data_IF_251191291590
#
_entry.id   IF_251191291590
#
_cell.length_a   1.000
_cell.length_b   1.000
_cell.length_c   1.000
_cell.angle_alpha   90.00
_cell.angle_beta   90.00
_cell.angle_gamma   90.00
#
_symmetry.space_group_name_H-M   'P 1'
#
loop_
_entity.id
_entity.type
_entity.pdbx_description
1 polymer ?
#
# COMPACT_ATOMS: atom_id res chain seq x y z
N UNK A 1 13.25 11.17 5.58
CA UNK A 1 12.92 9.55 6.01
C UNK A 1 13.75 8.88 4.71
N UNK A 2 14.79 8.31 5.24
CA UNK A 2 15.32 7.55 4.09
C UNK A 2 15.05 6.12 4.35
N UNK A 3 14.31 5.77 3.80
CA UNK A 3 13.73 4.43 3.05
C UNK A 3 15.26 4.51 2.07
N UNK A 4 16.59 3.40 2.62
CA UNK A 4 17.23 2.92 1.56
C UNK A 4 16.95 2.69 0.21
N UNK A 5 17.71 3.53 -0.80
CA UNK A 5 17.36 3.81 -1.74
C UNK A 5 16.99 2.91 -3.15
N UNK A 6 16.22 2.25 -2.79
CA UNK A 6 15.24 1.71 -4.24
C UNK A 6 14.72 2.80 -4.59
N UNK A 7 14.82 2.78 -6.06
CA UNK A 7 14.27 3.32 -7.11
C UNK A 7 12.63 3.53 -7.27
N UNK A 8 11.77 4.30 -6.03
CA UNK A 8 10.24 3.99 -5.69
C UNK A 8 9.95 5.21 -7.32
N UNK A 9 8.83 4.60 -7.73
CA UNK A 9 8.20 5.66 -9.07
C UNK A 9 6.43 6.06 -8.49
N UNK A 10 5.90 6.46 -9.03
CA UNK A 10 4.35 6.70 -8.70
C UNK A 10 4.05 5.53 -10.10
N UNK A 11 2.58 5.28 -9.23
CA UNK A 11 1.94 4.20 -10.37
C UNK A 11 2.13 4.23 -11.81
N UNK A 12 1.22 5.24 -12.24
CA UNK A 12 1.78 5.49 -13.62
C UNK A 12 2.57 5.26 -14.42
N UNK A 13 3.91 5.42 -13.97
CA UNK A 13 5.15 5.29 -14.47
C UNK A 13 6.10 4.05 -14.20
N UNK A 14 5.03 3.40 -13.37
CA UNK A 14 6.20 1.95 -13.27
C UNK A 14 5.19 1.15 -13.59
N UNK A 15 4.35 1.25 -14.35
CA UNK A 15 3.42 0.08 -15.07
C UNK A 15 4.13 -1.02 -15.66
N UNK A 16 5.31 -1.02 -16.07
CA UNK A 16 6.15 -2.12 -16.25
C UNK A 16 6.59 -3.41 -15.40
N UNK A 17 6.78 -2.26 -13.99
CA UNK A 17 7.30 -2.95 -13.15
C UNK A 17 5.69 -3.85 -12.38
N UNK A 18 4.87 -2.85 -12.20
CA UNK A 18 3.02 -3.57 -11.72
C UNK A 18 2.50 -4.58 -12.59
N UNK A 19 3.09 -4.77 -13.99
CA UNK A 19 2.68 -5.51 -14.65
C UNK A 19 3.13 -6.94 -14.63
N UNK A 20 4.24 -7.31 -13.88
CA UNK A 20 5.09 -8.39 -13.45
C UNK A 20 4.21 -9.39 -12.71
N UNK A 21 3.19 -8.33 -12.04
CA UNK A 21 2.87 -8.75 -10.78
C UNK A 21 1.14 -9.82 -10.99
N UNK A 22 0.72 -8.90 -12.40
CA UNK A 22 -0.47 -10.19 -12.54
C UNK A 22 -0.48 -11.16 -13.20
N UNK A 23 -1.62 -12.06 -12.77
CA UNK A 23 -1.72 -13.77 -12.57
C UNK A 23 -0.71 -13.92 -11.63
N UNK A 24 -0.22 -13.68 -10.82
CA UNK A 24 0.33 -14.07 -9.54
C UNK A 24 -0.38 -13.98 -8.22
N UNK A 25 -0.48 -15.15 -7.26
CA UNK A 25 -1.31 -14.89 -6.16
C UNK A 25 -0.16 -14.63 -5.36
N UNK A 26 -0.75 -13.63 -4.07
CA UNK A 26 -0.86 -13.16 -3.46
C UNK A 26 -0.48 -13.90 -2.35
N UNK A 27 0.89 -14.39 -1.68
CA UNK A 27 1.01 -15.27 -0.06
C UNK A 27 1.24 -14.70 0.89
N UNK A 28 1.40 -13.31 1.03
CA UNK A 28 1.60 -12.64 2.19
C UNK A 28 1.12 -10.98 1.60
N UNK A 29 0.58 -10.41 2.98
CA UNK A 29 0.26 -8.80 3.66
C UNK A 29 1.24 -8.69 4.32
N UNK A 30 1.77 -7.93 4.40
CA UNK A 30 2.92 -7.47 5.89
C UNK A 30 2.84 -5.99 5.91
N UNK A 31 2.19 -5.10 6.77
CA UNK A 31 2.42 -3.70 6.94
C UNK A 31 3.71 -4.01 7.83
N UNK A 32 4.28 -3.10 7.50
CA UNK A 32 5.74 -2.61 8.17
C UNK A 32 5.51 -1.46 9.04
N UNK A 33 5.47 -1.39 10.44
CA UNK A 33 4.93 -0.23 11.44
C UNK A 33 6.55 0.36 11.87
N UNK A 34 6.19 1.82 11.64
CA UNK A 34 7.57 2.73 12.62
C UNK A 34 7.55 1.97 14.62
N UNK A 35 6.44 1.17 14.97
CA UNK A 35 6.08 0.75 16.23
C UNK A 35 5.99 -0.36 16.12
N UNK A 36 6.69 -1.42 17.46
CA UNK A 36 6.06 -2.34 17.86
C UNK A 36 4.08 -2.52 17.83
N UNK A 37 4.10 -4.01 17.46
CA UNK A 37 2.48 -3.81 17.72
C UNK A 37 1.28 -3.75 18.92
N UNK A 38 2.50 -4.03 19.54
CA UNK A 38 2.43 -3.89 21.13
C UNK A 38 1.96 -2.16 21.88
N UNK A 39 2.26 -1.62 21.36
CA UNK A 39 2.93 -0.57 21.34
C UNK A 39 1.36 0.85 20.62
N UNK A 40 1.76 0.31 19.13
CA UNK A 40 0.88 1.15 18.26
C UNK A 40 -0.75 1.94 19.08
N UNK A 41 -1.40 1.22 19.70
CA UNK A 41 -2.34 1.85 20.49
C UNK A 41 -2.17 2.79 21.19
N UNK A 42 -1.46 3.06 22.14
CA UNK A 42 -0.85 3.32 22.98
C UNK A 42 -0.32 4.83 22.85
N UNK A 43 0.28 4.76 21.16
CA UNK A 43 1.28 5.61 21.06
C UNK A 43 0.43 6.46 19.57
N UNK A 44 -0.42 5.99 19.04
CA UNK A 44 -1.24 6.61 17.85
C UNK A 44 -2.72 6.62 17.90
N UNK A 45 -3.33 5.89 18.75
CA UNK A 45 -4.50 5.77 19.35
C UNK A 45 -5.35 5.15 18.42
N UNK A 46 -4.84 4.43 17.67
CA UNK A 46 -5.65 3.76 16.11
C UNK A 46 -5.49 2.07 17.24
N UNK A 47 -6.77 1.43 17.46
CA UNK A 47 -7.04 0.65 17.98
C UNK A 47 -6.55 -0.33 17.35
N UNK A 48 -6.56 -1.79 18.14
CA UNK A 48 -5.51 -3.23 17.38
C UNK A 48 -6.09 -3.70 16.01
N UNK A 49 -7.41 -3.80 16.26
CA UNK A 49 -7.43 -4.85 15.02
C UNK A 49 -7.62 -3.54 13.64
N UNK A 50 -7.05 -2.30 13.66
CA UNK A 50 -7.19 -1.46 12.87
C UNK A 50 -5.24 -1.22 12.81
N UNK A 51 -4.32 -1.83 13.52
CA UNK A 51 -3.44 -1.42 13.27
C UNK A 51 -2.73 -1.82 11.86
N UNK A 52 -3.02 -2.97 11.31
CA UNK A 52 -2.85 -3.45 10.05
C UNK A 52 -2.85 -2.21 8.68
N UNK A 53 -4.19 -1.52 9.01
CA UNK A 53 -4.79 -0.78 8.09
C UNK A 53 -4.40 0.61 8.16
N UNK A 54 -3.34 1.35 9.45
CA UNK A 54 -3.68 2.50 9.34
C UNK A 54 -2.44 3.13 10.15
N UNK A 55 -1.61 2.08 10.67
CA UNK A 55 -0.43 2.19 11.42
C UNK A 55 1.00 3.09 10.33
N UNK A 56 1.62 3.67 10.68
CA UNK A 56 2.38 4.83 9.74
C UNK A 56 3.36 3.24 8.95
N UNK A 57 4.35 3.53 8.24
CA UNK A 57 5.04 2.67 7.41
C UNK A 57 4.96 2.07 5.97
N UNK A 58 5.43 1.10 5.60
CA UNK A 58 5.38 0.63 3.78
C UNK A 58 4.22 -0.55 4.22
N UNK A 59 3.43 -0.62 3.09
CA UNK A 59 3.50 -2.28 2.80
C UNK A 59 3.92 -2.85 2.16
N UNK A 60 4.17 -4.54 2.45
CA UNK A 60 4.69 -5.26 1.33
C UNK A 60 3.52 -6.22 1.02
N UNK A 61 3.56 -6.38 -0.45
CA UNK A 61 2.55 -7.52 -1.18
C UNK A 61 3.90 -8.62 -1.48
N UNK A 62 3.64 -9.57 -0.79
CA UNK A 62 4.48 -10.96 -1.27
C UNK A 62 3.38 -11.93 -2.19
N UNK A 63 4.13 -12.15 -3.35
CA UNK A 63 3.59 -13.17 -4.29
C UNK A 63 4.11 -14.39 -4.26
N UNK A 64 3.62 -15.65 -5.05
CA UNK A 64 3.86 -17.15 -4.68
C UNK A 64 5.32 -17.00 -5.37
N UNK A 65 5.80 -16.42 -6.42
CA UNK A 65 6.91 -16.68 -7.18
C UNK A 65 8.10 -15.86 -6.26
N UNK A 66 8.26 -15.32 -4.92
CA UNK A 66 8.42 -14.98 -3.92
C UNK A 66 9.15 -13.34 -4.44
N UNK A 67 8.76 -12.87 -5.31
CA UNK A 67 8.99 -11.55 -5.13
C UNK A 67 7.85 -10.77 -4.49
N UNK A 68 8.35 -9.33 -4.04
CA UNK A 68 8.00 -8.59 -3.08
C UNK A 68 7.61 -6.76 -3.67
N UNK A 69 6.43 -6.50 -4.06
CA UNK A 69 5.86 -5.60 -4.32
C UNK A 69 6.04 -4.05 -3.04
N UNK A 70 7.08 -3.42 -2.85
CA UNK A 70 6.41 -2.41 -2.01
C UNK A 70 5.53 -0.83 -2.47
N UNK A 71 4.92 -0.63 -1.24
CA UNK A 71 4.12 0.60 -1.19
C UNK A 71 4.22 1.41 -0.27
N UNK A 72 4.50 2.62 -0.47
CA UNK A 72 3.65 3.66 0.71
C UNK A 72 3.42 4.92 0.10
N UNK A 73 3.28 6.14 0.97
CA UNK A 73 3.39 7.41 0.22
C UNK A 73 4.58 7.95 0.44
N UNK A 74 4.52 8.62 -0.45
CA UNK A 74 5.49 10.08 -0.63
C UNK A 74 4.75 11.61 -0.72
N UNK A 75 4.28 12.17 0.43
CA UNK A 75 4.01 13.42 0.54
C UNK A 75 4.46 14.56 -0.42
N UNK A 76 5.82 14.32 -1.09
CA UNK A 76 6.37 15.29 -2.18
C UNK A 76 5.54 15.30 -3.35
N UNK A 77 5.68 13.74 -3.72
CA UNK A 77 4.64 13.97 -4.94
C UNK A 77 3.05 14.01 -4.94
N UNK A 78 2.15 14.18 -3.63
CA UNK A 78 1.35 13.81 -3.04
C UNK A 78 0.53 12.15 -3.79
N UNK A 79 1.37 11.70 -3.17
CA UNK A 79 0.99 10.07 -4.15
C UNK A 79 1.39 9.29 -3.57
N UNK A 80 0.57 7.79 -4.00
CA UNK A 80 1.22 6.34 -3.65
C UNK A 80 2.92 6.40 -4.39
N UNK A 81 3.48 5.39 -3.71
CA UNK A 81 4.86 4.96 -4.48
C UNK A 81 5.05 3.78 -4.77
N UNK A 82 5.43 2.72 -5.46
CA UNK A 82 5.62 1.45 -5.83
C UNK A 82 7.23 1.28 -6.43
N UNK A 83 7.66 0.23 -5.53
CA UNK A 83 9.27 -0.33 -6.04
C UNK A 83 8.99 -1.85 -5.71
N UNK A 84 9.99 -2.32 -6.65
CA UNK A 84 10.56 -3.96 -6.21
C UNK A 84 11.38 -4.24 -5.00
N UNK A 85 10.78 -4.81 -4.20
CA UNK A 85 11.56 -5.07 -2.81
C UNK A 85 12.56 -5.99 -2.97
N UNK A 86 11.99 -7.11 -3.96
CA UNK A 86 12.60 -8.33 -3.76
C UNK A 86 12.13 -8.69 -5.15
N UNK A 87 13.47 -9.23 -5.65
CA UNK A 87 13.58 -9.94 -6.95
C UNK A 87 13.83 -11.21 -6.96
N UNK A 88 13.46 -12.19 -7.85
CA UNK A 88 14.16 -13.82 -8.05
C UNK A 88 15.14 -13.54 -8.29
N UNK A 89 16.18 -14.30 -7.95
CA UNK A 89 17.65 -14.42 -8.42
C UNK A 89 18.61 -13.22 -8.20
N UNK A 90 18.05 -11.89 -8.13
CA UNK A 90 18.88 -10.85 -7.66
C UNK A 90 19.92 -11.17 -6.58
N UNK A 91 20.73 -10.79 -6.47
CA UNK A 91 21.86 -10.96 -5.65
C UNK A 91 21.92 -9.62 -4.12
N UNK A 92 20.78 -10.12 -3.08
CA UNK A 92 20.82 -9.00 -2.68
C UNK A 92 22.30 -7.86 -1.82
N UNK A 93 21.95 -7.15 -2.34
CA UNK A 93 22.76 -5.68 -2.43
C UNK A 93 22.08 -4.92 -1.40
N UNK A 94 20.52 -4.40 -1.11
CA UNK A 94 20.42 -3.78 -0.41
C UNK A 94 19.47 -4.58 0.98
N UNK A 95 19.35 -3.53 1.79
CA UNK A 95 18.46 -4.33 2.39
C UNK A 95 16.97 -4.16 2.42
N UNK A 96 15.88 -5.42 2.65
CA UNK A 96 14.91 -5.48 2.73
C UNK A 96 13.77 -4.87 3.55
N UNK A 97 12.86 -4.91 2.92
CA UNK A 97 11.94 -4.87 4.37
C UNK A 97 11.72 -5.24 5.76
N UNK A 98 12.23 -6.62 5.04
CA UNK A 98 11.99 -7.38 6.03
C UNK A 98 13.52 -7.22 7.01
N UNK A 99 14.24 -6.76 6.65
CA UNK A 99 15.86 -6.11 7.53
C UNK A 99 16.09 -5.11 7.88
N UNK A 100 15.25 -4.62 7.57
CA UNK A 100 14.56 -3.02 8.62
C UNK A 100 14.26 -3.34 10.22
N UNK A 101 15.41 -3.14 10.95
CA UNK A 101 15.43 -3.25 12.03
C UNK A 101 14.80 -2.19 12.82
N UNK A 102 14.69 -1.11 11.93
CA UNK A 102 13.22 0.09 12.58
C UNK A 102 11.92 -0.41 12.31
N UNK A 103 11.38 -1.35 11.39
CA UNK A 103 9.96 -1.83 11.05
C UNK A 103 9.75 -3.21 11.51
N UNK A 104 8.61 -2.81 11.65
CA UNK A 104 7.60 -4.19 12.96
C UNK A 104 6.55 -4.25 12.11
N UNK A 105 6.28 -5.95 12.12
CA UNK A 105 5.43 -6.58 10.76
C UNK A 105 4.33 -6.41 11.73
N UNK A 106 3.18 -6.43 10.58
CA UNK A 106 1.81 -6.71 11.04
C UNK A 106 1.88 -7.68 9.80
N UNK A 107 1.46 -8.92 10.35
CA UNK A 107 0.80 -10.12 8.75
C UNK A 107 -1.31 -9.53 9.42
N UNK A 108 -1.50 -9.83 7.73
CA UNK A 108 -2.70 -9.40 7.12
C UNK A 108 -3.96 -10.62 7.64
N UNK A 109 -3.25 -12.03 8.00
CA UNK A 109 -4.14 -12.65 9.34
C UNK A 109 -3.50 -12.80 10.57
N UNK A 110 -3.01 -11.33 11.24
CA UNK A 110 -2.47 -11.18 12.61
C UNK A 110 -3.98 -11.19 13.30
N UNK A 111 -4.59 -12.25 14.10
CA UNK A 111 -6.19 -11.80 14.27
C UNK A 111 -5.92 -10.49 15.33
N UNK A 112 -5.13 -10.84 16.16
CA UNK A 112 -5.13 -9.18 17.05
C UNK A 112 -5.02 -7.86 16.40
N UNK A 113 -4.42 -8.23 15.25
CA UNK A 113 -3.67 -6.55 15.06
C UNK A 113 -4.14 -6.12 13.23
N UNK A 114 -5.27 -7.18 12.76
CA UNK A 114 -5.80 -6.78 11.92
C UNK A 114 -7.21 -7.74 11.85
N UNK A 115 -8.28 -6.49 11.01
CA UNK A 115 -9.68 -7.36 10.85
C UNK A 115 -9.23 -8.06 9.78
N UNK A 116 -10.32 -9.26 9.82
CA UNK A 116 -10.14 -10.67 9.23
C UNK A 116 -10.31 -10.80 7.44
N UNK A 117 -10.98 -9.58 7.31
CA UNK A 117 -11.15 -9.06 5.90
C UNK A 117 -9.75 -9.22 5.45
N UNK A 118 -8.45 -8.64 6.18
CA UNK A 118 -7.54 -8.58 4.90
C UNK A 118 -7.31 -9.96 4.69
N UNK A 119 -7.38 -11.34 5.54
CA UNK A 119 -6.77 -12.38 5.17
C UNK A 119 -7.51 -13.06 3.98
N UNK A 120 -8.67 -12.30 3.80
CA UNK A 120 -9.31 -12.91 2.21
C UNK A 120 -8.35 -12.72 1.09
N UNK A 121 -7.31 -11.92 1.32
CA UNK A 121 -6.61 -11.63 -0.01
C UNK A 121 -5.71 -12.63 -0.43
N UNK A 122 -5.16 -13.04 0.43
CA UNK A 122 -3.91 -14.55 0.76
C UNK A 122 -4.97 -15.68 -0.09
N UNK A 123 -3.73 -16.03 -1.20
CA UNK A 123 -3.95 -16.83 -1.71
C UNK A 123 -4.83 -16.48 -3.22
N UNK A 124 -5.15 -15.26 -2.95
CA UNK A 124 -5.92 -14.57 -4.59
C UNK A 124 -5.16 -14.28 -5.45
N UNK A 125 -5.36 -14.69 -6.35
CA UNK A 125 -4.60 -13.96 -7.66
C UNK A 125 -5.25 -12.87 -8.17
N UNK A 126 -3.69 -11.96 -8.14
CA UNK A 126 -3.88 -10.15 -8.39
C UNK A 126 -4.33 -10.16 -10.35
N UNK A 127 -5.29 -9.54 -10.08
CA UNK A 127 -5.86 -9.74 -12.03
C UNK A 127 -5.86 -8.05 -12.29
N UNK A 128 -4.62 -7.46 -11.96
CA UNK A 128 -5.59 -6.01 -12.11
C UNK A 128 -5.19 -4.80 -11.50
N UNK A 129 -4.72 -3.53 -12.07
CA UNK A 129 -4.48 -2.21 -11.20
C UNK A 129 -5.19 -1.21 -11.73
N UNK A 130 -5.90 -0.48 -10.72
CA UNK A 130 -6.09 1.30 -11.07
C UNK A 130 -5.43 1.68 -10.46
N UNK A 131 -5.69 3.37 -10.63
CA UNK A 131 -5.65 4.42 -10.12
C UNK A 131 -5.68 5.47 -9.27
N UNK A 132 -6.40 5.71 -8.15
CA UNK A 132 -7.51 6.87 -7.74
C UNK A 132 -6.89 8.15 -7.59
N UNK A 133 -7.18 9.26 -8.34
CA UNK A 133 -7.16 10.73 -8.32
C UNK A 133 -7.89 11.34 -7.85
N UNK A 134 -7.42 12.42 -7.16
CA UNK A 134 -8.59 13.59 -6.66
C UNK A 134 -7.82 14.71 -8.48
N UNK A 135 -9.90 15.02 -8.25
CA UNK A 135 -10.48 15.91 -9.28
C UNK A 135 -10.33 17.64 -9.03
N UNK A 136 -10.35 17.69 -7.71
CA UNK A 136 -10.53 18.95 -6.93
C UNK A 136 -9.33 19.01 -6.41
N UNK A 137 -8.60 19.71 -6.80
CA UNK A 137 -6.82 20.50 -6.67
C UNK A 137 -6.52 21.59 -6.30
N UNK A 138 -6.56 22.20 -5.48
CA UNK A 138 -5.37 23.79 -5.46
C UNK A 138 -4.55 23.33 -6.51
N UNK A 139 -4.07 25.00 -6.85
CA UNK A 139 -2.61 24.81 -8.02
C UNK A 139 -1.44 24.18 -7.65
N UNK A 140 -1.22 24.09 -5.90
CA UNK A 140 -0.20 23.19 -6.07
C UNK A 140 -0.12 21.30 -6.40
N UNK A 141 -1.51 20.94 -5.77
CA UNK A 141 -1.39 19.95 -5.76
C UNK A 141 -1.79 19.64 -7.71
N UNK A 142 -2.30 20.59 -8.47
CA UNK A 142 -2.53 20.34 -9.85
C UNK A 142 -1.14 20.07 -10.43
N UNK A 143 -0.41 20.49 -9.88
CA UNK A 143 1.42 20.78 -10.34
C UNK A 143 2.44 19.12 -10.17
N UNK A 144 1.46 17.86 -9.40
CA UNK A 144 1.84 16.78 -8.58
C UNK A 144 0.97 16.24 -9.56
N UNK A 145 1.90 15.10 -9.11
CA UNK A 145 1.36 13.43 -9.73
C UNK A 145 -0.36 12.86 -9.07
N UNK A 146 -0.22 13.45 -8.07
CA UNK A 146 -1.50 13.18 -7.51
C UNK A 146 -2.23 12.08 -7.17
N UNK A 147 -1.65 10.69 -7.20
CA UNK A 147 -2.35 9.59 -7.34
C UNK A 147 -2.04 8.90 -6.43
N UNK A 148 -3.68 8.95 -5.51
CA UNK A 148 -3.34 9.09 -4.12
C UNK A 148 -4.06 7.36 -3.37
N UNK A 149 -3.93 6.79 -4.45
CA UNK A 149 -4.41 5.44 -4.76
C UNK A 149 -3.86 4.90 -5.65
N UNK A 150 -3.27 3.17 -5.09
CA UNK A 150 -3.79 2.02 -6.11
C UNK A 150 -4.04 1.24 -5.90
N UNK A 151 -5.08 0.90 -6.57
CA UNK A 151 -6.34 -0.57 -6.27
C UNK A 151 -5.28 -1.97 -6.51
N UNK A 152 -5.47 -2.68 -5.99
CA UNK A 152 -5.35 -3.98 -6.36
C UNK A 152 -6.47 -5.03 -6.41
N UNK A 153 -6.75 -5.35 -7.20
CA UNK A 153 -8.34 -5.98 -8.20
C UNK A 153 -7.86 -7.88 -7.88
N UNK A 154 -8.61 -8.44 -7.75
CA UNK A 154 -8.81 -10.12 -7.46
C UNK A 154 -9.93 -10.91 -8.18
N UNK A 155 -10.61 -10.19 -9.01
CA UNK A 155 -12.07 -10.56 -9.79
C UNK A 155 -12.94 -10.34 -8.85
N UNK A 156 -14.13 -10.47 -9.62
CA UNK A 156 -15.23 -10.35 -9.30
C UNK A 156 -16.04 -8.95 -7.99
N UNK A 157 -14.98 -7.83 -8.80
CA UNK A 157 -15.41 -6.96 -7.93
C UNK A 157 -14.36 -7.11 -6.37
N UNK A 158 -13.66 -7.93 -6.12
CA UNK A 158 -12.68 -7.63 -5.10
C UNK A 158 -11.59 -7.02 -5.11
N UNK A 159 -11.22 -6.09 -4.37
CA UNK A 159 -10.59 -5.20 -4.16
C UNK A 159 -9.62 -4.66 -3.28
N UNK A 160 -8.69 -4.06 -2.31
CA UNK A 160 -7.88 -3.37 -1.53
C UNK A 160 -7.06 -2.19 -2.51
N UNK A 161 -7.37 -0.88 -1.29
CA UNK A 161 -6.41 0.13 -1.88
C UNK A 161 -5.68 0.33 -0.90
N UNK A 162 -4.09 0.43 -1.56
CA UNK A 162 -3.12 1.36 -0.99
C UNK A 162 -3.15 2.51 -1.04
N UNK A 163 -3.22 3.54 -0.12
CA UNK A 163 -4.08 4.98 0.14
C UNK A 163 -2.90 6.08 0.94
N UNK A 164 -2.60 7.13 0.06
CA UNK A 164 -2.06 7.93 0.47
C UNK A 164 -3.37 9.38 1.03
N UNK A 165 -4.07 9.01 2.60
CA UNK A 165 -4.92 10.09 2.81
C UNK A 165 -6.19 10.11 2.18
N UNK A 166 -6.70 8.80 2.07
CA UNK A 166 -7.87 8.55 1.41
C UNK A 166 -8.52 8.05 2.62
N UNK A 167 -8.59 7.99 3.60
CA UNK A 167 -9.26 7.50 4.45
C UNK A 167 -10.01 8.66 5.41
N UNK A 168 -9.04 9.59 5.36
CA UNK A 168 -9.42 11.00 6.71
C UNK A 168 -9.03 12.30 5.60
N UNK A 169 -8.63 12.16 4.64
CA UNK A 169 -8.09 13.26 3.94
C UNK A 169 -6.63 14.19 4.62
N UNK A 170 -5.98 12.74 5.25
CA UNK A 170 -4.40 13.89 5.24
C UNK A 170 -3.57 13.14 4.54
N UNK A 171 -2.01 13.19 5.06
CA UNK A 171 -0.85 12.65 4.21
C UNK A 171 -0.24 11.66 4.14
N UNK A 172 -1.19 10.58 5.80
CA UNK A 172 -0.78 9.38 5.78
C UNK A 172 -1.22 8.37 5.02
N UNK A 173 0.24 7.43 4.78
CA UNK A 173 -0.20 5.80 4.27
C UNK A 173 -1.11 5.44 4.82
N UNK A 174 -1.81 4.44 4.56
CA UNK A 174 -3.31 3.38 4.93
C UNK A 174 -3.82 2.06 3.93
N UNK A 175 -3.99 1.44 4.58
CA UNK A 175 -4.49 0.02 3.66
C UNK A 175 -5.99 -0.05 3.71
N UNK A 176 -6.62 0.41 2.63
CA UNK A 176 -8.03 0.60 3.15
C UNK A 176 -8.61 -0.34 2.00
N UNK A 177 -10.69 -0.08 2.26
CA UNK A 177 -11.20 -0.44 1.32
C UNK A 177 -12.52 0.38 0.93
N UNK A 178 -12.95 0.48 -0.18
CA UNK A 178 -13.90 1.10 -1.06
C UNK A 178 -14.56 1.59 0.45
N UNK A 179 -15.10 0.85 1.54
CA UNK A 179 -16.19 1.72 2.14
C UNK A 179 -15.74 2.56 3.53
N UNK A 180 -14.03 2.35 3.34
CA UNK A 180 -13.43 3.15 4.09
C UNK A 180 -12.62 4.56 3.63
N UNK A 181 -13.07 4.86 2.22
CA UNK A 181 -12.83 6.42 2.02
C UNK A 181 -13.82 7.13 2.48
N UNK A 182 -13.03 8.37 3.26
CA UNK A 182 -13.70 9.46 3.70
C UNK A 182 -15.13 10.07 2.39
N UNK A 183 -16.24 10.13 3.10
CA UNK A 183 -17.11 10.73 2.25
C UNK A 183 -17.10 12.04 1.83
N UNK A 184 -16.54 12.49 2.47
CA UNK A 184 -15.89 13.90 2.18
C UNK A 184 -15.08 14.21 0.67
N UNK A 185 -14.45 13.55 0.87
CA UNK A 185 -13.05 13.05 -0.33
C UNK A 185 -13.30 12.06 -1.43
N UNK A 186 -14.64 11.34 -1.17
CA UNK A 186 -14.87 10.56 -2.54
C UNK A 186 -15.74 10.96 -3.36
N UNK A 187 -16.77 11.93 -3.42
CA UNK A 187 -16.76 13.10 -4.40
C UNK A 187 -16.12 13.44 -5.53
N UNK A 188 -14.54 13.43 -4.88
CA UNK A 188 -13.85 14.26 -5.86
C UNK A 188 -12.66 13.35 -6.06
N UNK A 189 -13.11 12.09 -6.42
CA UNK A 189 -12.17 11.08 -6.84
C UNK A 189 -12.32 10.71 -8.69
N UNK A 190 -11.12 10.60 -9.11
CA UNK A 190 -11.49 9.93 -10.43
C UNK A 190 -10.53 8.52 -10.56
N UNK A 191 -11.17 7.15 -10.88
CA UNK A 191 -10.42 6.06 -11.09
C UNK A 191 -9.87 6.12 -12.48
N UNK A 192 -8.56 5.76 -12.72
CA UNK A 192 -7.97 5.04 -13.77
C UNK A 192 -7.80 4.06 -13.63
N UNK A 193 -7.69 3.17 -14.79
CA UNK A 193 -8.06 1.62 -15.13
C UNK A 193 -6.23 1.87 -15.14
N UNK A 194 -5.33 1.01 -14.90
CA UNK A 194 -4.19 0.71 -15.46
C UNK A 194 -3.70 -0.46 -16.29
N UNK A 195 -4.30 -1.43 -15.86
CA UNK A 195 -4.14 -2.72 -16.58
C UNK A 195 -6.34 -3.59 -16.24
#
# INVERSE_FOLDING_TARGET
MKLCAKKSGIPSSSRELLKQFLGSKVIALVRYSWWAKEDIAATTGVGKPESFSLTAGPLAVQFEDGSILGVSSDPGTNSVVVWLDRFIGQVDTTQTLNEDSELFAIQANDKAHSMPYWAHFLGRTLCGFSIIKITDMNAKQASLPSERGLCFHFGAGDRFIAAHGLHDGSDDFSVIVDAQIDAGVREHLEELALF
#
